data_IF_998821820322
#
_entry.id   IF_998821820322
#
_cell.length_a   1.000
_cell.length_b   1.000
_cell.length_c   1.000
_cell.angle_alpha   90.00
_cell.angle_beta   90.00
_cell.angle_gamma   90.00
#
_symmetry.space_group_name_H-M   'P 1'
#
loop_
_entity.id
_entity.type
_entity.pdbx_description
1 polymer ?
#
# COMPACT_ATOMS: atom_id res chain seq x y z
N UNK A 1 -49.15 -22.28 26.16
CA UNK A 1 -48.37 -21.19 26.30
C UNK A 1 -48.06 -20.09 25.25
N UNK A 2 -48.70 -18.85 25.59
CA UNK A 2 -48.73 -17.74 24.19
C UNK A 2 -47.56 -17.58 24.09
N UNK A 3 -47.71 -16.85 22.65
CA UNK A 3 -46.44 -16.66 21.72
C UNK A 3 -46.77 -14.67 22.46
N UNK A 4 -45.80 -14.28 22.64
CA UNK A 4 -45.33 -13.00 23.20
C UNK A 4 -44.62 -12.49 21.72
N UNK A 5 -44.84 -11.53 21.03
CA UNK A 5 -44.59 -10.86 20.11
C UNK A 5 -43.82 -9.71 21.03
N UNK A 6 -42.62 -9.71 20.11
CA UNK A 6 -41.37 -8.67 20.87
C UNK A 6 -41.75 -7.25 20.03
N UNK A 7 -42.03 -6.04 20.42
CA UNK A 7 -42.00 -5.08 20.05
C UNK A 7 -40.71 -4.23 19.21
N UNK A 8 -40.86 -4.05 18.29
CA UNK A 8 -39.83 -3.04 17.86
C UNK A 8 -40.46 -1.50 18.72
N UNK A 9 -39.07 -1.10 19.68
CA UNK A 9 -39.13 0.04 20.10
C UNK A 9 -37.62 0.80 18.86
N UNK A 10 -38.59 2.18 18.47
CA UNK A 10 -37.78 2.80 17.57
C UNK A 10 -36.61 3.39 18.48
N UNK A 11 -35.63 2.82 18.04
CA UNK A 11 -34.34 3.87 18.35
C UNK A 11 -34.09 5.23 18.85
N UNK A 12 -34.04 5.09 20.23
CA UNK A 12 -34.37 6.83 20.89
C UNK A 12 -33.53 7.58 20.64
N UNK A 13 -32.56 7.33 19.70
CA UNK A 13 -31.49 8.28 19.13
C UNK A 13 -32.19 9.16 17.96
N UNK A 14 -33.29 9.09 17.38
CA UNK A 14 -33.93 9.81 16.34
C UNK A 14 -34.75 11.06 16.93
N UNK A 15 -35.22 11.49 17.65
CA UNK A 15 -35.99 12.32 18.17
C UNK A 15 -35.28 13.80 18.05
N UNK A 16 -33.76 14.13 18.47
CA UNK A 16 -33.10 15.27 19.18
C UNK A 16 -32.04 15.34 18.41
N UNK A 17 -31.84 15.38 16.96
CA UNK A 17 -30.53 15.74 16.19
C UNK A 17 -30.35 16.94 15.71
N UNK A 18 -29.79 18.27 16.65
CA UNK A 18 -29.67 19.05 16.50
C UNK A 18 -29.02 19.85 15.30
N UNK A 19 -28.27 18.93 14.25
CA UNK A 19 -27.90 19.45 13.09
C UNK A 19 -29.35 18.63 12.06
N UNK A 20 -30.14 18.12 12.30
CA UNK A 20 -30.79 17.94 11.37
C UNK A 20 -31.83 18.97 10.36
N UNK A 21 -31.64 20.61 10.85
CA UNK A 21 -32.45 21.09 10.43
C UNK A 21 -31.57 22.74 10.08
N UNK A 22 -30.26 22.59 9.30
CA UNK A 22 -29.03 23.29 8.66
C UNK A 22 -29.89 24.03 7.63
N UNK A 23 -29.41 24.97 7.25
CA UNK A 23 -29.66 25.62 6.06
C UNK A 23 -28.26 25.34 5.06
N UNK A 24 -28.38 25.44 4.23
CA UNK A 24 -27.72 24.65 3.09
C UNK A 24 -25.79 25.83 3.29
N UNK A 25 -25.87 26.94 3.12
CA UNK A 25 -24.55 27.28 4.00
C UNK A 25 -24.04 27.18 4.98
N UNK A 26 -24.66 26.43 5.98
CA UNK A 26 -24.13 25.26 7.18
C UNK A 26 -23.47 24.48 6.43
N UNK A 27 -24.27 23.11 6.03
CA UNK A 27 -23.65 22.67 5.29
C UNK A 27 -22.14 22.74 4.54
N UNK A 28 -21.95 23.81 3.78
CA UNK A 28 -20.60 24.17 3.09
C UNK A 28 -20.03 24.57 4.37
N UNK A 29 -20.12 25.37 5.38
CA UNK A 29 -19.51 25.46 6.79
C UNK A 29 -19.35 24.15 7.41
N UNK A 30 -19.56 23.20 7.37
CA UNK A 30 -19.34 22.03 8.08
C UNK A 30 -18.29 21.15 7.11
N UNK A 31 -18.74 20.79 5.45
CA UNK A 31 -17.71 20.94 4.60
C UNK A 31 -16.02 21.41 5.25
N UNK A 32 -15.96 22.66 5.23
CA UNK A 32 -14.51 23.25 5.01
C UNK A 32 -14.20 22.85 6.38
N UNK A 33 -14.84 22.92 7.18
CA UNK A 33 -14.39 22.36 8.72
C UNK A 33 -14.20 20.84 8.63
N UNK A 34 -14.54 20.07 8.29
CA UNK A 34 -14.65 18.88 8.70
C UNK A 34 -13.30 18.29 7.48
N UNK A 35 -12.88 19.11 6.47
CA UNK A 35 -11.55 18.93 5.74
C UNK A 35 -10.64 19.42 6.13
N UNK A 36 -10.45 19.84 7.53
CA UNK A 36 -9.22 20.31 8.10
C UNK A 36 -8.89 19.64 9.80
N UNK A 37 -9.54 18.56 10.08
CA UNK A 37 -10.16 17.51 11.03
C UNK A 37 -9.14 16.57 10.38
N UNK A 38 -8.21 15.89 11.66
CA UNK A 38 -7.64 14.92 11.59
C UNK A 38 -8.49 13.62 10.97
N UNK A 39 -7.93 12.98 10.01
CA UNK A 39 -8.99 11.33 10.07
C UNK A 39 -9.83 10.80 11.03
N UNK A 40 -9.01 10.64 11.35
CA UNK A 40 -9.37 9.84 12.89
C UNK A 40 -10.88 10.31 13.31
N UNK A 41 -10.45 11.97 13.60
CA UNK A 41 -11.96 13.01 14.14
C UNK A 41 -12.61 12.93 13.22
N UNK A 42 -12.59 12.94 11.67
CA UNK A 42 -13.67 12.55 10.71
C UNK A 42 -14.50 11.34 11.54
N UNK A 43 -13.61 10.35 11.23
CA UNK A 43 -14.23 8.66 11.50
C UNK A 43 -15.22 8.65 12.72
N UNK A 44 -15.06 9.36 13.47
CA UNK A 44 -15.91 9.61 15.09
C UNK A 44 -17.07 10.38 14.78
N UNK A 45 -17.04 11.40 14.14
CA UNK A 45 -18.05 11.95 13.65
C UNK A 45 -18.92 11.92 13.01
N UNK A 46 -18.69 10.67 12.05
CA UNK A 46 -19.56 9.64 11.35
C UNK A 46 -20.07 9.60 11.89
N UNK A 47 -20.26 9.00 13.36
CA UNK A 47 -20.76 7.96 14.39
C UNK A 47 -21.47 8.71 15.10
N UNK A 48 -21.50 10.24 15.41
CA UNK A 48 -21.68 11.13 16.45
C UNK A 48 -22.81 12.02 15.86
N UNK A 49 -23.36 12.34 14.51
CA UNK A 49 -24.81 13.06 14.24
C UNK A 49 -24.69 12.36 12.56
N UNK A 50 -26.38 11.82 12.52
CA UNK A 50 -26.86 11.34 11.12
C UNK A 50 -26.20 12.44 9.87
N UNK A 51 -26.67 13.68 10.43
CA UNK A 51 -26.38 14.60 9.44
C UNK A 51 -24.69 14.82 9.39
N UNK A 52 -23.56 14.66 10.47
CA UNK A 52 -22.81 14.77 9.60
C UNK A 52 -22.49 13.58 8.79
N UNK A 53 -22.84 12.48 9.19
CA UNK A 53 -22.61 11.05 8.60
C UNK A 53 -22.91 10.66 7.11
N UNK A 54 -24.43 12.02 7.20
CA UNK A 54 -24.93 12.26 5.76
C UNK A 54 -23.53 13.00 4.54
N UNK A 55 -23.00 13.89 5.21
CA UNK A 55 -21.90 14.33 4.69
C UNK A 55 -20.58 13.79 4.54
N UNK A 56 -20.83 12.87 5.61
CA UNK A 56 -18.93 12.66 5.03
C UNK A 56 -18.99 11.20 4.33
N UNK A 57 -20.27 10.40 4.38
CA UNK A 57 -20.69 9.37 3.28
C UNK A 57 -20.95 10.17 1.84
N UNK A 58 -20.79 11.27 1.82
CA UNK A 58 -21.38 12.14 0.39
C UNK A 58 -19.87 11.69 -0.40
N UNK A 59 -20.27 11.59 -1.77
CA UNK A 59 -19.13 11.37 -3.03
C UNK A 59 -18.48 12.21 -2.89
N UNK A 60 -18.82 13.36 -3.05
CA UNK A 60 -18.40 14.65 -2.98
C UNK A 60 -17.19 15.20 -2.44
N UNK A 61 -17.49 14.99 -1.00
CA UNK A 61 -17.27 15.41 0.07
C UNK A 61 -15.85 14.32 0.27
N UNK A 62 -15.72 12.94 0.09
CA UNK A 62 -14.94 11.60 -0.29
C UNK A 62 -14.18 12.47 -1.33
N UNK A 63 -14.41 12.56 -2.87
CA UNK A 63 -13.34 13.09 -3.82
C UNK A 63 -12.27 14.54 -3.08
N UNK A 64 -13.81 15.54 -2.74
CA UNK A 64 -12.91 16.55 -2.43
C UNK A 64 -11.26 16.36 -1.00
N UNK A 65 -11.97 15.70 -0.32
CA UNK A 65 -10.68 15.25 0.60
C UNK A 65 -9.75 14.38 0.35
N UNK A 66 -9.80 13.55 -0.59
CA UNK A 66 -9.16 12.91 -1.29
C UNK A 66 -8.41 13.42 -2.11
N UNK A 67 -8.33 14.21 -2.60
CA UNK A 67 -7.85 15.26 -4.03
C UNK A 67 -7.28 16.26 -3.10
N UNK A 68 -7.40 17.07 -1.54
CA UNK A 68 -6.77 17.76 -1.07
C UNK A 68 -5.41 16.82 0.05
N UNK A 69 -5.72 15.36 0.34
CA UNK A 69 -4.98 14.86 0.90
C UNK A 69 -4.08 14.23 -0.34
N UNK A 70 -4.46 14.19 -1.08
CA UNK A 70 -3.36 13.99 -2.21
C UNK A 70 -1.96 14.54 -2.65
N UNK A 71 -2.84 15.65 -2.54
CA UNK A 71 -1.79 16.83 -2.56
C UNK A 71 -0.62 17.60 -1.08
N UNK A 72 -0.78 16.90 -0.16
CA UNK A 72 0.03 16.79 1.31
C UNK A 72 -0.03 15.29 1.07
N UNK A 73 1.12 14.66 0.50
CA UNK A 73 0.95 13.46 1.11
C UNK A 73 2.15 12.98 1.95
N UNK A 74 2.32 11.71 3.01
CA UNK A 74 3.01 11.31 4.29
C UNK A 74 4.00 10.16 3.51
N UNK A 75 4.50 10.26 4.32
CA UNK A 75 5.50 8.76 4.80
C UNK A 75 4.46 8.43 6.17
N UNK A 76 4.28 6.67 5.24
CA UNK A 76 3.16 5.63 5.82
C UNK A 76 4.75 4.72 6.19
N UNK A 77 5.21 4.65 7.31
CA UNK A 77 5.97 3.93 7.89
C UNK A 77 5.04 2.49 8.69
N UNK A 78 5.16 1.39 8.53
CA UNK A 78 4.80 0.52 8.81
C UNK A 78 6.41 -0.84 9.73
N UNK A 79 5.77 -0.77 11.13
CA UNK A 79 6.92 -1.50 11.91
C UNK A 79 6.15 -2.85 12.58
N UNK A 80 6.96 -3.82 12.38
CA UNK A 80 6.89 -4.81 12.61
C UNK A 80 7.60 -5.18 13.66
N UNK A 81 6.91 -5.10 14.90
CA UNK A 81 7.77 -5.68 16.56
C UNK A 81 7.07 -5.43 17.74
N UNK A 82 7.79 -6.09 18.62
CA UNK A 82 7.13 -6.49 19.93
C UNK A 82 7.87 -7.67 20.76
N UNK A 83 8.55 -7.33 21.95
CA UNK A 83 8.45 -9.09 23.05
C UNK A 83 7.33 -10.11 22.66
N UNK A 84 8.20 -11.23 23.28
CA UNK A 84 7.69 -12.54 22.81
C UNK A 84 6.42 -12.56 23.03
N UNK A 85 5.53 -12.17 23.80
CA UNK A 85 4.21 -12.53 24.02
C UNK A 85 3.60 -11.58 23.32
N UNK A 86 3.29 -10.30 22.74
CA UNK A 86 2.25 -9.19 22.31
C UNK A 86 3.28 -8.65 21.27
N UNK A 87 3.04 -9.58 19.43
CA UNK A 87 3.52 -8.32 18.51
C UNK A 87 2.43 -7.46 18.29
N UNK A 88 2.39 -6.51 17.48
CA UNK A 88 2.29 -5.94 16.92
C UNK A 88 2.85 -4.82 15.90
N UNK A 89 1.50 -4.51 15.14
CA UNK A 89 2.34 -3.76 13.95
C UNK A 89 1.86 -2.49 14.36
N UNK A 90 2.80 -1.00 14.44
CA UNK A 90 2.59 -0.01 14.43
C UNK A 90 2.50 0.75 13.01
N UNK A 91 1.75 1.68 12.40
CA UNK A 91 2.04 2.89 11.95
C UNK A 91 2.33 4.29 12.05
N UNK A 92 3.27 4.68 11.46
CA UNK A 92 3.65 6.06 11.38
C UNK A 92 3.29 6.90 10.40
N UNK A 93 2.45 7.57 10.48
CA UNK A 93 1.92 8.87 9.48
C UNK A 93 2.76 10.02 9.66
N UNK A 94 4.07 10.27 8.76
CA UNK A 94 5.02 11.55 8.92
C UNK A 94 4.52 12.16 7.58
N UNK A 95 4.61 14.19 8.23
CA UNK A 95 4.19 14.92 6.88
C UNK A 95 5.55 14.76 6.19
N UNK A 96 5.31 14.95 4.98
CA UNK A 96 6.13 15.69 4.04
C UNK A 96 6.81 16.81 4.06
N UNK A 97 6.15 17.63 4.21
CA UNK A 97 6.55 19.33 4.39
C UNK A 97 6.91 19.62 5.90
N UNK A 98 6.14 19.02 6.84
CA UNK A 98 7.08 19.21 7.93
C UNK A 98 7.18 17.54 8.90
N UNK A 99 8.23 17.07 8.05
CA UNK A 99 9.05 15.72 9.48
C UNK A 99 9.17 15.54 10.25
N UNK A 100 9.99 17.00 10.84
CA UNK A 100 10.33 17.16 12.29
C UNK A 100 9.43 17.91 12.84
N UNK A 101 8.24 17.98 12.95
CA UNK A 101 7.44 18.45 13.37
C UNK A 101 7.07 17.23 14.47
N UNK A 102 6.57 17.54 15.85
CA UNK A 102 5.99 16.35 17.03
C UNK A 102 4.73 15.62 16.70
N UNK A 103 4.05 16.46 15.64
CA UNK A 103 2.72 15.77 14.92
C UNK A 103 2.85 14.55 14.04
N UNK A 104 3.16 13.52 14.47
CA UNK A 104 3.47 12.15 14.33
C UNK A 104 2.12 11.22 14.18
N UNK A 105 1.23 11.50 13.16
CA UNK A 105 -0.15 10.38 13.69
C UNK A 105 0.59 8.76 13.85
N UNK A 106 0.24 8.76 14.78
CA UNK A 106 0.35 7.06 15.39
C UNK A 106 -0.53 6.06 15.84
N UNK A 107 -0.35 4.98 14.68
CA UNK A 107 -1.69 4.14 14.93
C UNK A 107 -1.16 2.70 14.93
N UNK A 108 -1.73 1.89 15.96
CA UNK A 108 -1.16 0.61 16.19
C UNK A 108 -2.71 -0.07 15.58
N UNK A 109 -2.16 -1.43 14.72
CA UNK A 109 -3.25 -2.47 15.06
C UNK A 109 -2.29 -3.63 15.33
N UNK A 110 -3.18 -4.35 16.28
CA UNK A 110 -3.28 -5.24 17.07
C UNK A 110 -2.88 -6.83 16.28
N UNK A 111 -1.95 -7.56 16.17
CA UNK A 111 -1.90 -8.72 15.59
C UNK A 111 -2.51 -9.73 16.19
N UNK A 112 -3.11 -10.73 15.29
CA UNK A 112 -3.72 -12.05 15.86
C UNK A 112 -2.53 -13.00 16.72
N UNK A 113 -2.99 -12.77 18.09
CA UNK A 113 -2.10 -13.32 19.14
C UNK A 113 -1.44 -14.81 19.09
N UNK A 114 -2.08 -15.48 18.02
CA UNK A 114 -2.21 -16.90 17.85
C UNK A 114 -1.62 -17.29 16.54
N UNK A 115 -1.20 -16.04 15.58
CA UNK A 115 -0.66 -16.27 14.38
C UNK A 115 0.54 -16.92 14.46
N UNK A 116 1.06 -18.08 13.29
CA UNK A 116 2.39 -18.32 13.16
C UNK A 116 3.35 -16.96 12.97
N UNK A 117 4.73 -17.29 13.69
CA UNK A 117 5.80 -16.33 13.50
C UNK A 117 6.16 -15.57 12.87
N UNK A 118 5.24 -15.34 11.56
CA UNK A 118 4.91 -14.80 10.41
C UNK A 118 4.49 -13.44 10.15
N UNK A 119 5.34 -12.07 9.97
CA UNK A 119 4.63 -10.71 9.89
C UNK A 119 3.72 -10.52 8.64
N UNK A 120 3.22 -9.54 8.89
CA UNK A 120 2.19 -9.02 7.62
C UNK A 120 2.91 -8.28 6.80
N UNK A 121 2.83 -8.85 5.58
CA UNK A 121 3.62 -8.28 4.34
C UNK A 121 2.53 -6.96 3.74
N UNK A 122 2.79 -5.92 4.03
CA UNK A 122 1.83 -4.91 3.30
C UNK A 122 1.92 -4.22 1.77
N UNK A 123 1.07 -4.16 1.01
CA UNK A 123 1.15 -3.65 -0.16
C UNK A 123 1.32 -1.96 -0.32
N UNK A 124 1.70 -1.09 -0.87
CA UNK A 124 1.64 0.02 -0.70
C UNK A 124 0.25 0.71 -1.05
N UNK A 125 -0.35 1.97 -0.11
CA UNK A 125 -1.42 2.21 0.15
C UNK A 125 -2.36 2.58 -1.11
N UNK A 126 -3.55 2.19 -1.16
CA UNK A 126 -4.36 2.87 -2.28
C UNK A 126 -5.97 3.58 -1.85
N UNK A 127 -5.37 4.93 -1.75
CA UNK A 127 -6.73 6.06 -1.29
C UNK A 127 -6.26 5.45 -0.25
N UNK A 128 -5.70 5.84 0.95
CA UNK A 128 -5.45 6.04 2.01
C UNK A 128 -5.83 4.44 3.08
N UNK A 129 -6.09 3.53 2.40
CA UNK A 129 -6.28 2.07 2.38
C UNK A 129 -4.71 1.09 2.55
N UNK A 130 -4.63 0.21 3.01
CA UNK A 130 -3.21 -0.66 2.99
C UNK A 130 -3.79 -2.26 3.27
N UNK A 131 -3.55 -3.21 2.49
CA UNK A 131 -3.87 -4.59 2.33
C UNK A 131 -2.53 -5.13 3.07
N UNK A 132 -2.65 -6.31 4.20
CA UNK A 132 -1.95 -7.01 4.72
C UNK A 132 -1.87 -7.95 4.47
N UNK A 133 -0.80 -9.11 4.24
CA UNK A 133 -0.75 -10.28 4.19
C UNK A 133 0.05 -11.10 4.95
N UNK A 134 -0.28 -12.70 5.52
CA UNK A 134 0.10 -13.25 6.11
C UNK A 134 -0.17 -14.79 5.53
N UNK A 135 0.54 -15.36 4.29
CA UNK A 135 0.02 -16.59 4.14
C UNK A 135 -1.13 -16.90 4.04
N UNK A 136 -2.45 -17.17 3.56
CA UNK A 136 -3.72 -16.79 3.45
C UNK A 136 -4.81 -16.20 4.13
N UNK A 137 -4.20 -15.63 5.47
CA UNK A 137 -4.73 -14.69 6.07
C UNK A 137 -4.49 -13.47 4.83
N UNK A 138 -5.63 -12.53 5.23
CA UNK A 138 -5.53 -11.10 3.97
C UNK A 138 -6.32 -10.16 5.49
N UNK A 139 -5.84 -8.87 5.34
CA UNK A 139 -6.62 -7.57 6.56
C UNK A 139 -6.48 -6.72 5.20
N UNK A 140 -7.50 -6.02 5.45
CA UNK A 140 -7.54 -4.38 4.79
C UNK A 140 -7.62 -3.49 5.77
N UNK A 141 -7.05 -2.39 5.66
CA UNK A 141 -7.41 -1.20 6.98
C UNK A 141 -7.34 -0.11 6.62
N UNK A 142 -7.01 0.80 7.47
CA UNK A 142 -7.10 2.18 7.20
C UNK A 142 -6.36 2.84 8.48
N UNK A 143 -4.73 2.92 7.76
CA UNK A 143 -3.84 3.73 8.87
C UNK A 143 -4.02 4.88 9.36
N UNK A 144 -4.61 5.54 9.06
CA UNK A 144 -5.12 7.07 9.50
C UNK A 144 -6.17 6.94 10.59
N UNK A 145 -7.02 5.83 10.44
CA UNK A 145 -8.15 5.97 11.73
C UNK A 145 -7.73 4.71 12.67
N UNK A 146 -6.91 3.97 12.22
CA UNK A 146 -6.72 2.47 13.00
C UNK A 146 -7.59 1.16 12.64
N UNK A 147 -8.23 1.28 11.87
CA UNK A 147 -9.61 0.80 11.76
C UNK A 147 -8.66 -0.84 11.04
N UNK A 148 -8.62 -1.76 11.38
CA UNK A 148 -8.56 -3.15 10.25
C UNK A 148 -9.44 -4.00 10.16
N UNK A 149 -9.82 -5.02 9.05
CA UNK A 149 -10.67 -5.74 8.80
C UNK A 149 -10.42 -6.98 8.14
N UNK A 150 -10.45 -8.32 8.70
CA UNK A 150 -10.10 -9.26 8.03
C UNK A 150 -10.59 -9.65 6.85
N UNK A 151 -10.42 -9.97 6.18
CA UNK A 151 -11.23 -10.95 4.60
C UNK A 151 -11.10 -12.25 5.19
N UNK A 152 -12.04 -12.92 4.27
CA UNK A 152 -11.95 -14.37 4.14
C UNK A 152 -10.81 -15.17 4.08
N UNK A 153 -10.12 -15.94 4.30
CA UNK A 153 -8.66 -16.59 3.62
C UNK A 153 -8.72 -17.04 2.17
N UNK A 154 -7.47 -16.59 1.64
CA UNK A 154 -7.51 -17.16 0.37
C UNK A 154 -7.21 -18.84 0.17
N UNK A 155 -8.21 -19.30 -0.64
CA UNK A 155 -8.93 -20.63 -0.68
C UNK A 155 -7.85 -21.27 -1.33
N UNK A 156 -6.40 -21.34 -0.69
CA UNK A 156 -4.98 -22.33 -1.51
C UNK A 156 -4.20 -23.21 -0.59
N UNK A 157 -3.81 -24.45 -0.99
CA UNK A 157 -3.15 -25.21 -0.26
C UNK A 157 -1.80 -25.03 -0.59
N UNK A 158 -1.11 -23.56 -1.53
CA UNK A 158 0.17 -22.97 -1.60
C UNK A 158 0.66 -22.10 -0.88
N UNK A 159 2.15 -22.10 -0.75
CA UNK A 159 2.84 -21.36 0.34
C UNK A 159 2.98 -20.05 -0.44
N UNK A 160 3.74 -19.94 -1.44
CA UNK A 160 4.09 -19.07 -2.89
C UNK A 160 2.43 -18.16 -2.86
N UNK A 161 2.00 -16.69 -2.06
CA UNK A 161 1.45 -15.68 -2.54
C UNK A 161 1.50 -14.46 -2.53
N UNK A 162 1.36 -13.99 -4.00
CA UNK A 162 1.63 -12.37 -4.19
C UNK A 162 0.34 -11.97 -3.97
N UNK A 163 0.38 -10.93 -3.47
CA UNK A 163 -1.19 -10.10 -3.41
C UNK A 163 -0.79 -8.66 -4.11
N UNK A 164 -2.18 -7.89 -4.40
CA UNK A 164 -2.29 -6.71 -5.15
C UNK A 164 -3.26 -6.20 -4.42
N UNK A 165 -3.03 -4.41 -4.04
CA UNK A 165 -4.43 -3.87 -3.85
C UNK A 165 -4.48 -3.01 -4.68
N UNK A 166 -6.07 -2.95 -5.10
CA UNK A 166 -6.33 -1.85 -5.52
C UNK A 166 -7.81 -1.00 -5.54
N UNK A 167 -7.90 0.08 -6.43
CA UNK A 167 -9.33 0.65 -6.33
C UNK A 167 -9.60 0.81 -7.76
N UNK A 168 -11.08 0.16 -7.55
CA UNK A 168 -11.39 0.49 -9.43
C UNK A 168 -12.26 1.85 -9.18
N UNK A 169 -12.18 2.53 -10.40
CA UNK A 169 -12.82 4.44 -10.37
C UNK A 169 -13.99 3.84 -10.66
N UNK A 170 -14.23 3.11 -11.65
CA UNK A 170 -15.44 3.08 -12.40
C UNK A 170 -16.43 2.52 -11.68
N UNK A 171 -16.14 1.24 -10.94
CA UNK A 171 -17.47 0.41 -9.92
C UNK A 171 -17.39 1.25 -8.05
N UNK A 172 -16.41 2.27 -8.59
CA UNK A 172 -16.07 2.81 -6.84
C UNK A 172 -16.08 1.56 -6.11
N UNK A 173 -15.33 0.71 -5.98
CA UNK A 173 -15.30 -0.20 -5.05
C UNK A 173 -13.03 -0.92 -4.75
N UNK A 174 -12.95 -1.28 -4.04
CA UNK A 174 -11.70 -1.90 -3.30
C UNK A 174 -11.36 -3.55 -3.69
N UNK A 175 -10.62 -3.77 -4.76
CA UNK A 175 -10.36 -5.12 -4.74
C UNK A 175 -8.91 -5.99 -3.88
N UNK A 176 -8.62 -6.81 -4.03
CA UNK A 176 -7.44 -7.42 -3.71
C UNK A 176 -7.41 -8.61 -4.46
N UNK A 177 -6.25 -8.56 -5.69
CA UNK A 177 -5.88 -9.82 -6.61
C UNK A 177 -4.64 -10.49 -5.37
N UNK A 178 -4.79 -11.85 -5.70
CA UNK A 178 -4.16 -13.12 -5.00
C UNK A 178 -3.56 -14.20 -5.81
N UNK A 179 -2.40 -14.30 -6.45
CA UNK A 179 -1.56 -15.12 -7.49
C UNK A 179 -1.17 -16.18 -6.62
N UNK A 180 -0.82 -17.76 -7.05
CA UNK A 180 -0.26 -18.79 -6.07
C UNK A 180 0.41 -19.31 -7.60
N UNK A 181 1.74 -19.65 -6.92
CA UNK A 181 2.69 -20.09 -7.67
C UNK A 181 2.98 -21.44 -7.06
N UNK A 182 2.82 -22.71 -8.18
CA UNK A 182 3.36 -24.34 -7.71
C UNK A 182 5.18 -24.34 -7.44
N UNK A 183 5.34 -24.45 -6.16
CA UNK A 183 7.26 -24.99 -6.25
C UNK A 183 6.67 -26.51 -6.32
N UNK A 184 6.78 -27.16 -7.42
CA UNK A 184 6.85 -28.51 -7.52
C UNK A 184 8.16 -28.76 -6.51
N UNK A 185 7.71 -29.48 -5.42
CA UNK A 185 8.50 -30.24 -5.08
C UNK A 185 9.32 -31.37 -5.65
N UNK A 186 10.31 -30.86 -6.44
CA UNK A 186 11.51 -31.81 -6.65
C UNK A 186 12.51 -31.88 -5.48
N UNK A 187 12.45 -33.25 -5.02
CA UNK A 187 13.45 -34.08 -4.50
C UNK A 187 15.10 -33.86 -5.12
N UNK A 188 15.46 -32.52 -5.01
CA UNK A 188 16.78 -32.05 -5.01
C UNK A 188 17.60 -31.26 -3.88
N UNK A 189 18.71 -31.21 -3.44
CA UNK A 189 19.14 -30.83 -2.66
C UNK A 189 19.26 -28.93 -2.92
N UNK A 190 19.24 -27.94 -1.98
CA UNK A 190 19.86 -27.03 -2.16
C UNK A 190 19.93 -25.90 -3.02
N UNK A 191 18.50 -25.05 -2.29
CA UNK A 191 18.57 -23.53 -2.98
C UNK A 191 18.09 -23.05 -4.43
N UNK A 192 17.28 -23.62 -5.23
CA UNK A 192 17.29 -23.39 -6.75
C UNK A 192 15.65 -23.66 -7.03
N UNK A 193 15.02 -22.91 -6.79
CA UNK A 193 13.25 -23.02 -7.32
C UNK A 193 13.21 -23.88 -8.78
N UNK A 194 13.01 -24.67 -8.59
CA UNK A 194 12.35 -24.96 -10.27
C UNK A 194 11.83 -23.61 -11.60
N UNK A 195 12.27 -23.73 -12.52
CA UNK A 195 12.06 -22.57 -13.30
C UNK A 195 10.89 -22.88 -14.09
N UNK A 196 10.38 -24.34 -13.65
CA UNK A 196 8.65 -24.19 -14.69
C UNK A 196 7.92 -23.82 -13.61
N UNK A 197 7.80 -23.30 -12.52
CA UNK A 197 6.71 -22.68 -11.32
C UNK A 197 5.94 -21.85 -11.84
N UNK A 198 4.50 -21.74 -12.52
CA UNK A 198 3.85 -20.77 -13.26
C UNK A 198 3.16 -20.45 -11.88
N UNK A 199 2.33 -19.21 -12.28
CA UNK A 199 0.99 -18.65 -11.44
C UNK A 199 -0.28 -19.91 -12.09
N UNK A 200 -1.04 -20.15 -11.05
CA UNK A 200 -1.73 -20.86 -11.31
C UNK A 200 -3.28 -20.66 -10.77
N UNK A 201 -3.59 -20.50 -9.38
CA UNK A 201 -4.69 -19.89 -9.09
C UNK A 201 -4.87 -18.41 -8.93
N UNK A 202 -5.61 -17.80 -9.26
CA UNK A 202 -5.66 -16.17 -9.40
C UNK A 202 -7.06 -16.07 -8.63
N UNK A 203 -7.17 -15.00 -7.78
CA UNK A 203 -8.55 -14.95 -6.83
C UNK A 203 -8.27 -13.83 -7.10
N UNK A 204 -9.91 -13.13 -6.76
CA UNK A 204 -9.68 -11.68 -6.57
C UNK A 204 -10.95 -11.50 -5.27
N UNK A 205 -11.15 -10.86 -4.67
CA UNK A 205 -12.28 -10.41 -3.88
C UNK A 205 -12.28 -8.69 -3.81
N UNK A 206 -13.20 -8.81 -3.91
CA UNK A 206 -14.34 -6.85 -3.43
C UNK A 206 -14.25 -6.97 -2.41
N UNK A 207 -13.76 -5.84 -1.33
CA UNK A 207 -13.96 -5.20 -0.13
C UNK A 207 -15.21 -4.36 0.43
N UNK A 208 -15.87 -5.39 0.86
CA UNK A 208 -17.34 -4.69 0.88
C UNK A 208 -18.33 -5.75 2.21
N UNK A 209 -19.29 -5.76 2.50
CA UNK A 209 -20.09 -6.50 3.00
C UNK A 209 -20.43 -7.67 2.46
N UNK A 210 -20.05 -8.21 1.35
CA UNK A 210 -20.57 -10.01 0.42
C UNK A 210 -19.23 -10.03 0.31
N UNK A 211 -18.37 -10.63 1.27
CA UNK A 211 -16.56 -10.80 0.75
C UNK A 211 -16.93 -12.51 0.56
N UNK A 212 -16.31 -12.60 -0.83
CA UNK A 212 -16.32 -13.86 -1.23
C UNK A 212 -14.60 -13.75 -2.23
N UNK A 213 -13.96 -14.87 -2.23
CA UNK A 213 -13.38 -15.13 -3.31
C UNK A 213 -13.91 -15.74 -3.97
N UNK A 214 -13.22 -15.28 -5.38
CA UNK A 214 -13.68 -15.51 -7.05
C UNK A 214 -12.42 -15.56 -7.53
N UNK A 215 -12.55 -17.29 -8.18
CA UNK A 215 -11.73 -17.36 -8.99
C UNK A 215 -11.61 -16.29 -10.50
N UNK A 216 -10.37 -16.26 -11.16
CA UNK A 216 -10.17 -15.61 -12.61
C UNK A 216 -9.06 -16.09 -13.35
N UNK A 217 -10.11 -15.83 -14.43
CA UNK A 217 -8.76 -17.02 -15.88
C UNK A 217 -7.88 -15.95 -15.94
N UNK A 218 -6.11 -16.53 -15.89
CA UNK A 218 -5.32 -15.77 -16.73
C UNK A 218 -4.70 -16.29 -17.61
N UNK A 219 -5.65 -15.84 -18.95
CA UNK A 219 -4.36 -16.09 -20.33
C UNK A 219 -3.02 -15.78 -20.37
N UNK A 220 -2.50 -15.89 -19.40
CA UNK A 220 -0.62 -15.35 -19.03
C UNK A 220 -0.53 -16.10 -18.21
N UNK A 221 -0.06 -17.53 -18.89
CA UNK A 221 0.82 -17.85 -17.83
C UNK A 221 2.43 -17.57 -17.33
N UNK A 222 2.15 -16.66 -16.55
CA UNK A 222 3.65 -15.92 -16.00
C UNK A 222 4.15 -16.33 -14.18
N UNK A 223 5.39 -16.01 -13.90
CA UNK A 223 5.77 -16.46 -12.62
C UNK A 223 6.13 -15.26 -12.23
N UNK A 224 5.55 -14.97 -10.95
CA UNK A 224 5.71 -13.32 -10.24
C UNK A 224 6.96 -14.43 -9.46
N UNK A 225 7.69 -12.26 -8.67
CA UNK A 225 9.31 -12.74 -8.42
C UNK A 225 8.69 -12.60 -6.93
N UNK A 226 9.02 -13.43 -5.99
CA UNK A 226 8.79 -13.50 -4.42
C UNK A 226 9.35 -12.20 -3.88
N UNK A 227 8.39 -11.40 -3.10
CA UNK A 227 8.90 -10.12 -2.84
C UNK A 227 8.75 -9.32 -3.49
N UNK A 228 7.94 -9.30 -4.88
CA UNK A 228 7.86 -8.10 -5.45
C UNK A 228 6.41 -7.66 -5.06
N UNK A 229 6.36 -6.39 -5.00
CA UNK A 229 5.55 -5.40 -4.46
C UNK A 229 4.75 -5.21 -6.01
N UNK A 230 3.33 -5.40 -5.71
CA UNK A 230 2.84 -5.28 -7.41
C UNK A 230 2.12 -3.30 -6.54
N UNK A 231 1.42 -1.87 -7.52
CA UNK A 231 0.85 -1.02 -7.54
C UNK A 231 -0.67 -1.05 -8.72
N UNK A 232 -1.06 0.28 -7.69
CA UNK A 232 -2.49 0.37 -8.00
C UNK A 232 -1.98 1.90 -8.93
N UNK A 233 -2.30 1.77 -10.50
CA UNK A 233 -2.62 3.17 -10.77
C UNK A 233 -3.68 3.34 -11.42
N UNK A 234 -4.55 4.18 -11.58
CA UNK A 234 -6.06 4.95 -12.55
C UNK A 234 -6.49 3.75 -12.69
N UNK A 235 -6.94 2.38 -12.19
CA UNK A 235 -7.49 1.44 -11.69
C UNK A 235 -7.14 0.44 -12.66
N UNK A 236 -5.87 -0.02 -12.46
CA UNK A 236 -5.11 -1.14 -12.79
C UNK A 236 -4.22 -1.23 -12.00
N UNK A 237 -3.43 -2.51 -11.60
CA UNK A 237 -3.11 -3.20 -10.83
C UNK A 237 -1.94 -3.35 -11.71
N UNK A 238 -0.52 -3.11 -11.23
CA UNK A 238 0.34 -3.64 -11.91
C UNK A 238 1.87 -4.56 -11.27
N UNK A 239 2.43 -5.11 -11.74
CA UNK A 239 3.46 -5.46 -10.99
C UNK A 239 4.12 -6.41 -12.36
N UNK A 240 5.27 -6.53 -11.30
CA UNK A 240 6.80 -7.56 -12.08
C UNK A 240 6.29 -8.76 -12.26
N UNK A 241 6.88 -9.74 -13.33
CA UNK A 241 7.05 -11.56 -13.70
C UNK A 241 7.36 -11.20 -14.70
N UNK A 242 7.60 -13.01 -14.62
CA UNK A 242 8.50 -13.88 -15.99
C UNK A 242 7.48 -14.11 -16.63
N UNK A 243 7.07 -13.83 -17.94
CA UNK A 243 6.31 -14.10 -19.07
C UNK A 243 7.11 -14.91 -19.92
N UNK A 244 7.07 -15.99 -20.54
CA UNK A 244 7.79 -16.51 -22.29
C UNK A 244 9.13 -16.39 -21.15
N UNK A 245 9.91 -16.41 -20.18
CA UNK A 245 11.14 -16.18 -19.46
C UNK A 245 11.70 -15.14 -20.07
N UNK A 246 11.11 -14.13 -20.07
CA UNK A 246 11.17 -13.00 -19.86
C UNK A 246 10.96 -11.91 -18.30
N UNK A 247 11.84 -10.68 -18.02
CA UNK A 247 10.90 -9.88 -17.08
C UNK A 247 9.58 -9.20 -17.88
N UNK A 248 8.67 -8.82 -17.35
CA UNK A 248 7.24 -8.27 -18.16
C UNK A 248 6.76 -7.22 -17.36
N UNK A 249 6.28 -6.22 -17.53
CA UNK A 249 5.64 -5.92 -16.35
C UNK A 249 3.28 -6.26 -17.14
N UNK A 250 3.11 -6.97 -15.68
CA UNK A 250 1.89 -7.32 -15.98
C UNK A 250 1.11 -6.36 -14.78
N UNK A 251 -0.07 -6.40 -16.12
CA UNK A 251 -1.31 -5.23 -15.40
C UNK A 251 -2.60 -5.95 -15.10
N UNK A 252 -2.91 -5.67 -14.58
CA UNK A 252 -4.49 -6.84 -14.16
C UNK A 252 -5.79 -5.52 -14.26
N UNK A 253 -6.44 -4.75 -15.16
CA UNK A 253 -7.76 -3.87 -15.01
C UNK A 253 -8.62 -4.32 -13.97
N UNK A 254 -8.56 -3.20 -13.46
CA UNK A 254 -9.99 -3.63 -11.92
C UNK A 254 -11.24 -3.77 -12.27
N UNK A 255 -11.83 -2.96 -13.62
CA UNK A 255 -13.55 -2.68 -13.65
C UNK A 255 -13.37 -4.29 -14.38
N UNK A 256 -12.75 -4.93 -15.57
CA UNK A 256 -13.02 -5.63 -16.40
C UNK A 256 -12.57 -6.73 -16.13
N UNK A 257 -11.62 -6.63 -15.07
CA UNK A 257 -10.62 -8.22 -14.39
C UNK A 257 -10.46 -9.05 -15.45
N UNK A 258 -9.63 -8.28 -16.18
CA UNK A 258 -8.90 -8.76 -17.57
C UNK A 258 -6.94 -8.54 -17.08
N UNK A 259 -6.63 -9.60 -17.58
CA UNK A 259 -4.91 -9.31 -17.35
C UNK A 259 -4.47 -9.12 -18.41
N UNK A 260 -3.47 -8.35 -18.76
CA UNK A 260 -2.64 -7.83 -20.09
C UNK A 260 -1.59 -8.25 -19.75
N UNK A 261 -0.27 -7.61 -20.88
CA UNK A 261 1.21 -8.02 -20.92
C UNK A 261 1.83 -6.98 -21.04
N UNK A 262 2.76 -5.85 -20.85
CA UNK A 262 3.45 -4.76 -21.91
C UNK A 262 5.54 -5.78 -21.31
N UNK A 263 5.54 -5.79 -22.63
CA UNK A 263 7.19 -6.18 -22.74
C UNK A 263 7.89 -4.99 -21.97
N UNK A 264 8.85 -4.96 -21.40
CA UNK A 264 9.63 -4.36 -20.50
C UNK A 264 10.77 -3.95 -21.98
N UNK A 265 11.70 -2.80 -22.10
CA UNK A 265 12.61 -2.52 -22.60
C UNK A 265 13.71 -3.52 -23.04
N UNK A 266 13.93 -4.01 -24.24
CA UNK A 266 15.75 -4.48 -23.99
C UNK A 266 16.51 -3.83 -23.83
N UNK A 267 16.74 -4.23 -22.20
CA UNK A 267 18.12 -3.83 -21.51
C UNK A 267 18.35 -4.89 -20.55
N UNK A 268 19.47 -5.52 -20.87
CA UNK A 268 20.09 -6.42 -19.64
C UNK A 268 19.88 -6.52 -18.14
N UNK A 269 20.36 -5.06 -18.04
CA UNK A 269 20.29 -4.91 -16.03
C UNK A 269 18.70 -4.92 -15.90
N UNK A 270 17.71 -3.98 -16.72
CA UNK A 270 16.26 -3.81 -16.34
C UNK A 270 16.03 -5.44 -16.36
N UNK A 271 16.34 -6.52 -17.13
CA UNK A 271 15.26 -7.89 -17.34
C UNK A 271 16.14 -8.74 -15.92
N UNK A 272 17.08 -8.62 -15.24
CA UNK A 272 17.84 -8.96 -14.43
C UNK A 272 17.54 -8.29 -12.93
N UNK A 273 17.05 -7.11 -12.90
CA UNK A 273 17.09 -6.59 -11.56
C UNK A 273 16.22 -5.08 -11.63
N UNK A 274 14.86 -5.16 -12.28
CA UNK A 274 14.35 -4.05 -12.06
C UNK A 274 13.18 -4.20 -11.03
N UNK A 275 13.08 -2.87 -10.07
CA UNK A 275 12.25 -2.91 -9.57
C UNK A 275 10.99 -1.77 -9.52
N UNK A 276 9.72 -2.36 -9.13
CA UNK A 276 8.80 -0.98 -9.18
C UNK A 276 9.09 -0.35 -8.22
N UNK A 277 8.79 1.18 -8.13
CA UNK A 277 9.72 2.36 -7.85
C UNK A 277 8.55 3.32 -7.43
N UNK A 278 8.54 4.30 -6.78
CA UNK A 278 7.39 5.21 -6.93
C UNK A 278 8.09 7.05 -7.31
N UNK A 279 7.60 7.06 -8.11
CA UNK A 279 8.00 8.00 -9.14
C UNK A 279 6.60 9.04 -9.53
N UNK A 280 6.45 9.91 -8.24
CA UNK A 280 5.10 10.73 -8.59
C UNK A 280 4.19 10.55 -9.38
N UNK A 281 3.26 9.32 -8.92
CA UNK A 281 2.20 8.78 -10.21
C UNK A 281 2.28 8.78 -10.98
N UNK A 282 3.68 8.40 -11.81
CA UNK A 282 3.92 7.38 -12.64
C UNK A 282 4.23 6.18 -12.38
N UNK A 283 4.04 5.11 -13.47
CA UNK A 283 4.63 3.70 -13.69
C UNK A 283 6.02 3.56 -13.84
N UNK A 284 7.13 3.38 -13.54
CA UNK A 284 8.41 3.88 -13.05
C UNK A 284 9.32 2.22 -12.52
N UNK A 285 10.06 1.74 -13.30
CA UNK A 285 10.87 0.56 -12.75
C UNK A 285 12.12 1.74 -12.73
N UNK A 286 12.64 1.10 -11.98
CA UNK A 286 14.11 1.45 -11.40
C UNK A 286 15.36 -0.33 -11.34
N UNK A 287 16.26 -0.16 -12.20
CA UNK A 287 17.34 -1.06 -12.22
C UNK A 287 18.04 -0.79 -10.69
N UNK A 288 18.27 -1.79 -9.72
CA UNK A 288 18.68 -1.99 -9.03
C UNK A 288 19.94 -2.62 -8.90
N UNK A 289 21.21 -0.72 -9.04
CA UNK A 289 22.24 -1.02 -8.67
C UNK A 289 22.57 -0.51 -7.77
N UNK A 290 23.93 -1.38 -6.52
CA UNK A 290 23.96 -1.11 -5.39
C UNK A 290 24.87 -0.10 -5.53
N UNK A 291 25.74 -0.05 -6.64
CA UNK A 291 26.86 1.05 -6.78
C UNK A 291 26.51 1.42 -8.53
N UNK A 292 26.11 2.88 -8.43
CA UNK A 292 26.38 3.87 -9.60
C UNK A 292 25.23 4.15 -9.84
N UNK A 293 24.81 4.36 -11.09
CA UNK A 293 23.75 5.32 -11.84
C UNK A 293 22.86 4.32 -11.67
N UNK A 294 21.21 4.62 -11.39
CA UNK A 294 20.04 4.53 -11.43
C UNK A 294 19.40 4.33 -12.57
N UNK A 295 19.24 3.53 -13.34
CA UNK A 295 18.26 3.71 -14.22
C UNK A 295 16.92 3.50 -14.22
N UNK A 296 15.99 4.62 -14.67
CA UNK A 296 15.12 4.65 -14.58
C UNK A 296 14.14 4.41 -15.52
N UNK A 297 13.14 3.60 -16.12
CA UNK A 297 12.66 3.34 -17.10
C UNK A 297 11.06 4.10 -16.93
N UNK A 298 10.49 4.80 -17.27
CA UNK A 298 9.31 5.04 -17.21
C UNK A 298 8.04 4.85 -18.27
N UNK A 299 7.09 4.06 -18.31
CA UNK A 299 5.85 4.25 -18.92
C UNK A 299 5.07 5.03 -19.19
N UNK A 300 5.25 5.94 -20.58
CA UNK A 300 4.73 6.87 -21.17
C UNK A 300 3.17 6.83 -21.93
N UNK A 301 3.31 5.45 -22.38
CA UNK A 301 2.08 5.25 -23.27
C UNK A 301 2.15 3.64 -22.48
N UNK A 302 0.99 3.30 -22.09
CA UNK A 302 0.63 1.78 -21.89
C UNK A 302 0.48 0.99 -23.00
N UNK A 303 -0.97 1.65 -23.73
CA UNK A 303 -1.66 0.82 -25.16
C UNK A 303 -0.30 0.82 -26.35
N UNK A 304 0.67 1.60 -26.40
CA UNK A 304 1.85 1.57 -27.20
C UNK A 304 3.22 1.45 -27.05
N UNK A 305 3.13 0.54 -25.43
CA UNK A 305 4.06 0.26 -24.67
C UNK A 305 5.37 0.74 -25.18
N UNK A 306 5.38 2.87 -25.13
CA UNK A 306 6.23 3.28 -25.47
C UNK A 306 6.79 3.42 -23.59
N UNK A 307 8.18 3.51 -23.84
CA UNK A 307 9.26 3.77 -22.49
C UNK A 307 9.93 4.78 -22.83
N UNK A 308 10.27 5.62 -21.70
CA UNK A 308 11.37 6.47 -21.81
C UNK A 308 12.47 6.18 -20.89
N UNK A 309 13.78 6.09 -20.82
CA UNK A 309 15.13 6.15 -20.22
C UNK A 309 15.45 7.24 -19.74
N UNK A 310 15.36 7.27 -18.22
CA UNK A 310 16.24 8.60 -17.92
C UNK A 310 17.16 7.95 -17.00
N UNK A 311 18.32 8.44 -16.73
CA UNK A 311 19.63 8.52 -15.81
C UNK A 311 19.54 8.84 -14.33
N UNK A 312 19.42 7.95 -13.26
CA UNK A 312 19.54 9.34 -12.03
C UNK A 312 21.15 8.70 -11.51
N UNK A 313 21.81 9.66 -11.12
CA UNK A 313 23.00 9.93 -10.46
C UNK A 313 23.43 9.91 -8.95
N UNK A 314 23.58 8.96 -8.70
CA UNK A 314 23.47 8.57 -6.71
C UNK A 314 24.30 9.43 -6.23
N UNK A 315 23.92 10.07 -5.21
CA UNK A 315 24.54 11.15 -4.25
C UNK A 315 26.05 10.42 -3.53
N UNK A 316 26.96 10.95 -3.66
CA UNK A 316 28.06 10.44 -2.36
C UNK A 316 27.74 9.78 -0.82
N UNK A 317 27.15 9.54 -1.22
CA UNK A 317 26.70 8.65 0.09
C UNK A 317 27.79 7.82 0.87
N UNK A 318 28.77 7.11 0.54
CA UNK A 318 29.82 6.84 1.29
C UNK A 318 30.52 8.27 1.64
N UNK A 319 30.53 9.61 1.71
CA UNK A 319 31.10 10.52 1.74
C UNK A 319 30.91 11.31 3.10
N UNK A 320 29.61 11.08 3.23
CA UNK A 320 28.47 10.96 4.05
C UNK A 320 28.12 10.51 5.47
N UNK A 321 27.93 9.29 5.00
CA UNK A 321 27.58 8.14 5.71
C UNK A 321 28.65 7.30 6.69
N UNK A 322 29.38 7.40 5.30
CA UNK A 322 30.73 5.89 5.19
C UNK A 322 30.55 5.23 4.57
N UNK A 323 31.39 4.34 4.52
CA UNK A 323 31.09 2.50 3.95
C UNK A 323 30.85 1.78 4.36
N UNK A 324 29.95 2.01 5.75
CA UNK A 324 29.54 1.22 6.75
C UNK A 324 28.07 0.63 6.26
N UNK A 325 27.22 2.07 5.60
CA UNK A 325 26.08 2.19 5.28
C UNK A 325 26.35 1.77 4.18
N UNK A 326 25.18 0.84 3.20
CA UNK A 326 24.55 0.70 1.76
C UNK A 326 22.86 0.91 1.86
N UNK A 327 22.61 1.97 0.96
CA UNK A 327 21.29 2.34 0.58
C UNK A 327 20.94 1.91 -0.63
N UNK A 328 19.47 1.40 -0.82
CA UNK A 328 18.95 1.47 -1.78
C UNK A 328 17.78 2.42 -2.13
N UNK A 329 17.91 2.76 -3.40
CA UNK A 329 16.98 3.78 -4.45
C UNK A 329 15.45 3.38 -4.20
N UNK A 330 14.62 3.98 -3.04
CA UNK A 330 12.88 3.79 -3.37
C UNK A 330 12.13 4.48 -4.38
N UNK A 331 12.59 5.76 -4.58
CA UNK A 331 11.78 6.20 -5.81
C UNK A 331 12.05 8.31 -5.80
N UNK A 332 11.62 8.71 -6.66
CA UNK A 332 11.54 9.93 -6.39
C UNK A 332 10.02 10.60 -6.30
N UNK A 333 9.92 11.48 -5.47
CA UNK A 333 8.88 12.16 -4.80
C UNK A 333 8.31 13.18 -5.48
N UNK A 334 6.83 13.81 -5.08
CA UNK A 334 6.21 14.70 -6.15
C UNK A 334 7.35 16.26 -6.58
N UNK A 335 8.16 16.42 -5.31
CA UNK A 335 8.68 17.92 -5.04
C UNK A 335 10.27 17.35 -5.86
N UNK A 336 10.71 16.08 -6.56
CA UNK A 336 11.81 16.00 -6.99
C UNK A 336 12.77 14.92 -5.97
N UNK A 337 12.61 15.51 -4.92
CA UNK A 337 13.84 14.76 -3.62
C UNK A 337 13.69 12.93 -3.91
N UNK A 338 14.69 12.39 -3.96
CA UNK A 338 14.82 11.05 -4.27
C UNK A 338 14.91 10.48 -2.82
N UNK A 339 14.81 9.41 -2.63
CA UNK A 339 14.57 8.27 -1.51
C UNK A 339 14.97 7.30 -1.47
N UNK A 340 15.88 7.55 -0.57
CA UNK A 340 17.06 6.22 -0.13
C UNK A 340 16.65 5.24 1.12
N UNK A 341 16.84 4.21 1.41
CA UNK A 341 16.52 3.54 2.50
C UNK A 341 18.19 2.56 2.49
N UNK A 342 18.34 2.21 3.96
CA UNK A 342 19.49 1.94 4.47
C UNK A 342 19.00 0.12 3.97
N UNK A 343 19.80 -0.84 3.18
CA UNK A 343 19.72 -1.90 2.81
C UNK A 343 19.61 -2.99 4.37
N UNK A 344 20.68 -2.41 5.20
CA UNK A 344 20.66 -2.92 6.63
C UNK A 344 19.32 -2.00 7.59
N UNK A 345 18.86 -2.66 8.87
CA UNK A 345 18.09 -2.05 9.66
C UNK A 345 18.85 -1.45 10.74
N UNK A 346 19.42 -0.26 10.80
CA UNK A 346 20.08 0.37 11.58
C UNK A 346 18.79 1.16 12.72
N UNK A 347 19.27 0.30 13.94
CA UNK A 347 19.09 0.97 15.59
C UNK A 347 19.15 2.63 15.62
N UNK A 348 18.73 3.45 15.86
CA UNK A 348 17.27 3.90 14.83
C UNK A 348 17.45 3.77 13.56
N UNK A 349 15.85 3.07 13.25
CA UNK A 349 16.15 2.90 11.86
C UNK A 349 15.50 4.69 11.36
N UNK A 350 16.24 4.63 10.02
CA UNK A 350 15.66 6.48 9.04
C UNK A 350 16.03 6.05 7.93
N UNK A 351 15.70 6.91 6.59
CA UNK A 351 15.47 6.99 5.51
C UNK A 351 15.93 8.44 5.46
N UNK A 352 16.36 8.76 3.95
CA UNK A 352 17.12 10.04 3.56
C UNK A 352 15.76 10.67 2.51
N UNK A 353 15.93 11.39 2.58
CA UNK A 353 15.40 12.30 1.33
C UNK A 353 16.47 13.32 0.61
N UNK A 354 16.69 13.12 -0.63
CA UNK A 354 17.99 13.74 -1.48
C UNK A 354 17.23 14.88 -2.25
N UNK A 355 17.34 16.31 -2.02
CA UNK A 355 17.25 16.42 -3.03
C UNK A 355 18.73 17.01 -4.09
N UNK A 356 18.69 16.55 -5.45
CA UNK A 356 19.71 16.73 -6.52
C UNK A 356 20.00 17.90 -6.51
N UNK A 357 19.03 19.17 -6.61
CA UNK A 357 19.28 20.19 -7.14
C UNK A 357 19.98 21.15 -6.66
N UNK A 358 20.21 20.84 -5.20
CA UNK A 358 20.60 21.57 -3.75
C UNK A 358 21.97 20.89 -3.42
N UNK A 359 21.81 19.62 -3.58
CA UNK A 359 22.70 18.70 -3.26
C UNK A 359 22.34 18.41 -1.79
N UNK A 360 21.67 18.54 -0.84
CA UNK A 360 20.95 18.45 -0.18
C UNK A 360 20.12 17.17 0.59
N UNK A 361 20.73 17.11 2.02
CA UNK A 361 20.06 15.48 2.57
C UNK A 361 18.97 15.77 3.63
N UNK A 362 18.22 15.63 3.45
CA UNK A 362 17.27 15.64 4.80
C UNK A 362 17.16 13.83 5.32
N UNK A 363 17.87 13.65 6.57
CA UNK A 363 17.38 12.37 7.46
C UNK A 363 16.11 12.32 8.30
N UNK A 364 15.39 11.44 7.79
CA UNK A 364 13.92 11.06 8.50
C UNK A 364 14.07 9.82 9.60
N UNK A 365 14.23 10.02 10.91
CA UNK A 365 14.55 9.31 12.13
C UNK A 365 13.71 8.72 12.38
N UNK A 366 13.46 7.54 12.96
CA UNK A 366 12.25 7.31 13.25
C UNK A 366 12.25 6.62 14.97
N UNK A 367 12.79 7.43 15.87
CA UNK A 367 13.06 7.55 17.16
C UNK A 367 12.02 6.30 17.93
N UNK A 368 10.86 6.24 17.80
CA UNK A 368 10.27 5.41 18.72
C UNK A 368 9.92 4.07 18.50
N UNK A 369 11.33 3.29 17.73
CA UNK A 369 11.50 1.79 17.47
C UNK A 369 12.46 1.51 18.33
N UNK A 370 11.89 1.10 19.52
CA UNK A 370 13.26 -0.24 19.70
C UNK A 370 12.82 -1.30 18.73
N UNK A 371 13.34 -1.67 18.10
CA UNK A 371 13.67 -2.64 17.03
C UNK A 371 14.60 -3.42 17.93
N UNK A 372 13.92 -5.17 17.35
CA UNK A 372 15.04 -6.24 17.44
C UNK A 372 15.53 -6.41 16.12
N UNK A 373 16.83 -7.43 16.33
CA UNK A 373 17.20 -7.95 14.77
C UNK A 373 16.23 -8.58 14.08
N UNK A 374 14.75 -9.02 14.35
CA UNK A 374 14.01 -9.68 13.81
C UNK A 374 13.04 -8.86 12.90
N UNK A 375 12.74 -7.37 13.03
CA UNK A 375 11.60 -6.72 12.98
C UNK A 375 11.65 -6.44 11.25
N UNK A 376 10.10 -6.11 11.17
CA UNK A 376 10.38 -5.84 9.73
C UNK A 376 10.02 -4.75 9.12
N UNK A 377 10.54 -3.60 8.48
CA UNK A 377 10.08 -2.04 8.33
C UNK A 377 9.85 -1.88 7.06
N UNK A 378 8.30 -1.78 6.58
CA UNK A 378 8.22 -0.83 5.12
C UNK A 378 7.89 0.27 5.59
N UNK A 379 8.09 0.79 4.22
CA UNK A 379 8.01 2.70 4.12
C UNK A 379 7.33 3.13 2.82
N UNK A 380 6.05 3.24 2.91
CA UNK A 380 5.43 3.96 1.84
C UNK A 380 5.53 5.65 1.26
N UNK A 381 5.84 6.16 0.61
CA UNK A 381 6.52 7.47 0.26
C UNK A 381 4.95 8.38 -0.44
N UNK A 382 3.72 7.82 -0.52
CA UNK A 382 2.83 8.51 -0.94
C UNK A 382 1.33 8.50 -0.55
N UNK A 383 1.18 7.83 0.45
CA UNK A 383 0.45 7.73 1.52
C UNK A 383 -0.35 8.78 1.76
N UNK A 384 -2.02 8.87 1.00
CA UNK A 384 -2.08 9.79 0.90
C UNK A 384 -3.62 9.64 2.45
N UNK A 385 -4.10 10.21 3.18
CA UNK A 385 -4.39 10.02 4.56
C UNK A 385 -5.76 9.87 4.33
N UNK A 386 -7.26 9.19 4.50
CA UNK A 386 -8.41 9.18 4.43
C UNK A 386 -9.22 8.93 6.23
N UNK A 387 -10.20 9.54 6.20
CA UNK A 387 -10.95 8.85 7.29
C UNK A 387 -11.93 8.05 6.92
N UNK A 388 -11.87 6.89 5.76
CA UNK A 388 -13.11 5.92 5.21
C UNK A 388 -12.82 4.65 6.70
N UNK A 389 -13.97 4.58 6.56
CA UNK A 389 -13.87 3.41 7.98
C UNK A 389 -14.21 2.06 7.08
N UNK A 390 -14.17 0.95 7.48
CA UNK A 390 -14.12 -0.40 6.89
C UNK A 390 -14.99 -0.97 7.14
#
# INVERSE_FOLDING_TARGET
MKRVKRSEKPDERNVNDPFKKLPNDMNVRAVLILRKLPPGSIARLHFASKHLSSIILDKKFTELYMTQSSTQPRHLVSVHGGREYVKMQRFHSISQEYPLSSNHDKVSCKLDPYGPYLTYEFTPPVRGLICGRNGTKVKVGNPSTGQFVFLPRVKTIKKNILSVFGYDPVNDVYKVLCMTVVSKRSNISRGVAPCDAMSEEHQVITVGAKQKWRMIECKYPHRHYSGSQGICRDGVMYYLASYKEKSSLMSFDLSSEHFNVTKLPEDDTLQQCGELVNHAGKITIATLQCFGPVDLWVLEDVNKEIWSKAVVVMPPLADRFGMSYKFAFRGILGNGEMILTPITTPNPFFFLCYNPEVGEFRKIVIDDIVHYSDDTIQVFFDHAESYMVL
#
